data_IF_613682929205
#
_entry.id   IF_613682929205
#
_cell.length_a   1.000
_cell.length_b   1.000
_cell.length_c   1.000
_cell.angle_alpha   90.00
_cell.angle_beta   90.00
_cell.angle_gamma   90.00
#
_symmetry.space_group_name_H-M   'P 1'
#
loop_
_entity.id
_entity.type
_entity.pdbx_description
1 polymer ?
#
# COMPACT_ATOMS: atom_id res chain seq x y z
N UNK A 1 -30.72 8.62 11.66
CA UNK A 1 -29.45 8.48 10.14
C UNK A 1 -30.31 7.43 9.48
N UNK A 2 -30.26 8.20 7.86
CA UNK A 2 -30.81 7.10 6.80
C UNK A 2 -29.29 6.47 6.17
N UNK A 3 -29.97 5.15 5.66
CA UNK A 3 -29.16 4.18 5.71
C UNK A 3 -28.58 4.58 4.38
N UNK A 4 -28.73 5.45 3.58
CA UNK A 4 -27.72 5.70 2.66
C UNK A 4 -26.08 6.59 3.23
N UNK A 5 -26.53 7.15 4.06
CA UNK A 5 -25.67 8.05 4.84
C UNK A 5 -24.26 6.80 5.39
N UNK A 6 -24.84 5.88 5.72
CA UNK A 6 -24.10 4.81 6.61
C UNK A 6 -23.60 3.93 5.75
N UNK A 7 -24.30 3.79 4.51
CA UNK A 7 -23.19 2.73 2.94
C UNK A 7 -22.45 3.66 2.70
N UNK A 8 -22.58 5.05 2.55
CA UNK A 8 -21.32 5.95 2.18
C UNK A 8 -20.45 6.32 3.01
N UNK A 9 -20.54 6.31 4.19
CA UNK A 9 -19.11 6.13 4.91
C UNK A 9 -18.27 5.17 5.09
N UNK A 10 -19.36 3.67 4.88
CA UNK A 10 -18.58 2.40 4.74
C UNK A 10 -17.86 2.50 3.36
N UNK A 11 -18.03 2.88 2.62
CA UNK A 11 -17.83 3.08 1.39
C UNK A 11 -16.46 3.59 1.38
N UNK A 12 -16.87 5.08 1.97
CA UNK A 12 -15.06 5.85 2.23
C UNK A 12 -14.01 5.30 2.58
N UNK A 13 -14.34 4.36 3.81
CA UNK A 13 -13.67 4.01 4.37
C UNK A 13 -12.91 2.58 3.82
N UNK A 14 -13.85 2.16 3.15
CA UNK A 14 -13.35 1.06 2.40
C UNK A 14 -11.72 1.41 1.29
N UNK A 15 -12.43 2.20 0.71
CA UNK A 15 -11.98 3.09 -0.18
C UNK A 15 -10.42 3.75 -0.30
N UNK A 16 -10.05 3.66 1.08
CA UNK A 16 -9.06 4.46 1.75
C UNK A 16 -8.00 2.77 1.71
N UNK A 17 -8.93 2.07 2.46
CA UNK A 17 -8.10 0.90 3.22
C UNK A 17 -7.43 0.07 1.35
N UNK A 18 -8.29 0.46 0.66
CA UNK A 18 -8.23 -0.56 -0.90
C UNK A 18 -6.93 0.19 -1.13
N UNK A 19 -6.91 1.18 -1.28
CA UNK A 19 -5.53 2.25 -1.84
C UNK A 19 -4.13 1.86 -1.09
N UNK A 20 -4.27 1.72 0.72
CA UNK A 20 -3.44 0.99 1.48
C UNK A 20 -3.38 -0.65 1.34
N UNK A 21 -4.04 -1.14 -0.03
CA UNK A 21 -3.73 -2.63 -0.05
C UNK A 21 -4.96 -3.37 0.12
N UNK A 22 -5.54 -3.37 1.20
CA UNK A 22 -6.41 -4.28 1.65
C UNK A 22 -7.37 -4.31 0.31
N UNK A 23 -7.95 -5.59 0.48
CA UNK A 23 -8.76 -6.22 -0.82
C UNK A 23 -10.69 -5.81 -0.02
N UNK A 24 -11.27 -5.69 -0.59
CA UNK A 24 -12.85 -5.60 -0.69
C UNK A 24 -13.01 -7.34 0.53
N UNK A 25 -12.58 -8.23 0.38
CA UNK A 25 -13.18 -9.07 0.74
C UNK A 25 -12.34 -9.16 2.19
N UNK A 26 -11.49 -8.54 2.59
CA UNK A 26 -10.35 -8.60 3.65
C UNK A 26 -11.15 -7.23 4.26
N UNK A 27 -11.75 -6.47 4.06
CA UNK A 27 -12.74 -4.94 4.36
C UNK A 27 -14.08 -5.62 5.41
N UNK A 28 -14.33 -6.57 4.46
CA UNK A 28 -15.34 -7.07 4.38
C UNK A 28 -15.27 -7.90 6.03
N UNK A 29 -14.62 -8.58 6.05
CA UNK A 29 -13.80 -10.01 7.18
C UNK A 29 -14.06 -8.80 8.21
N UNK A 30 -13.06 -7.51 8.19
CA UNK A 30 -12.78 -6.55 8.80
C UNK A 30 -13.48 -6.38 9.58
N UNK A 31 -14.26 -5.61 9.26
CA UNK A 31 -15.44 -4.82 9.16
C UNK A 31 -16.58 -5.63 10.33
N UNK A 32 -16.97 -7.19 9.70
CA UNK A 32 -17.59 -7.82 10.41
C UNK A 32 -17.28 -8.49 11.78
N UNK A 33 -15.65 -8.69 11.89
CA UNK A 33 -15.17 -8.71 13.59
C UNK A 33 -15.53 -7.59 14.13
N UNK A 34 -15.08 -6.09 13.78
CA UNK A 34 -15.08 -5.00 14.69
C UNK A 34 -16.51 -4.71 15.10
N UNK A 35 -17.99 -4.94 13.78
CA UNK A 35 -18.78 -4.75 14.17
C UNK A 35 -19.48 -5.73 15.19
N UNK A 36 -19.29 -7.41 15.47
CA UNK A 36 -20.15 -8.18 16.34
C UNK A 36 -19.04 -7.32 17.35
N UNK A 37 -17.45 -7.45 17.58
CA UNK A 37 -17.48 -6.39 19.17
C UNK A 37 -17.95 -5.39 19.09
N UNK A 38 -18.21 -4.46 18.53
CA UNK A 38 -18.83 -3.39 18.85
C UNK A 38 -20.75 -3.96 19.49
N UNK A 39 -21.32 -4.82 18.60
CA UNK A 39 -22.62 -5.02 18.56
C UNK A 39 -22.41 -5.74 20.38
N UNK A 40 -21.57 -6.80 21.20
CA UNK A 40 -21.60 -7.20 21.91
C UNK A 40 -21.23 -6.10 22.63
N UNK A 41 -20.67 -5.24 23.00
CA UNK A 41 -20.59 -4.02 23.32
C UNK A 41 -21.81 -2.96 23.94
N UNK A 42 -22.54 -2.86 22.91
CA UNK A 42 -23.80 -1.93 22.78
C UNK A 42 -25.03 -2.96 23.41
N UNK A 43 -25.29 -3.98 23.39
CA UNK A 43 -25.93 -4.84 23.76
C UNK A 43 -25.55 -5.01 25.52
N UNK A 44 -24.67 -5.22 25.54
CA UNK A 44 -23.99 -5.27 27.18
C UNK A 44 -24.49 -3.83 27.77
N UNK A 45 -24.36 -3.13 27.43
CA UNK A 45 -24.42 -1.17 28.26
C UNK A 45 -25.94 -1.21 28.38
N UNK A 46 -26.59 -0.01 28.92
CA UNK A 46 -27.99 0.00 28.63
C UNK A 46 -28.48 0.75 27.59
N UNK A 47 -29.63 0.64 27.10
CA UNK A 47 -30.96 -0.37 27.88
C UNK A 47 -31.29 -1.53 27.94
N UNK A 48 -30.29 -2.35 27.32
CA UNK A 48 -30.53 -3.56 27.03
C UNK A 48 -29.83 -4.26 28.06
N UNK A 49 -28.52 -4.19 28.69
CA UNK A 49 -27.81 -5.09 29.84
C UNK A 49 -27.67 -6.26 29.83
N UNK A 50 -27.82 -6.74 28.68
CA UNK A 50 -27.98 -8.55 28.40
C UNK A 50 -26.16 -9.07 28.74
N UNK A 51 -25.74 -9.99 29.04
CA UNK A 51 -24.84 -10.74 29.00
C UNK A 51 -23.79 -10.58 27.79
N UNK A 52 -22.80 -10.45 27.48
CA UNK A 52 -21.65 -10.04 26.91
C UNK A 52 -21.41 -11.39 26.13
N UNK A 53 -21.93 -11.89 25.03
CA UNK A 53 -21.65 -13.36 24.52
C UNK A 53 -20.30 -13.40 23.78
N UNK A 54 -19.26 -12.96 24.46
CA UNK A 54 -17.94 -12.89 24.76
C UNK A 54 -17.16 -13.25 26.55
N UNK A 55 -17.21 -15.00 25.55
CA UNK A 55 -16.69 -15.37 27.24
C UNK A 55 -14.89 -15.34 27.11
N UNK A 56 -15.38 -14.91 28.45
CA UNK A 56 -14.05 -14.73 29.08
C UNK A 56 -12.42 -13.40 28.30
N UNK A 57 -11.27 -13.09 29.14
CA UNK A 57 -11.16 -12.91 30.08
C UNK A 57 -11.10 -10.79 30.13
N UNK A 58 -11.04 -10.35 30.95
CA UNK A 58 -11.10 -8.66 30.90
C UNK A 58 -10.05 -8.47 30.11
N UNK A 59 -10.54 -7.15 29.18
CA UNK A 59 -9.33 -6.67 28.28
C UNK A 59 -9.14 -7.35 26.64
N UNK A 60 -9.89 -8.35 25.88
CA UNK A 60 -10.54 -8.58 24.62
C UNK A 60 -11.33 -7.79 23.84
N UNK A 61 -12.12 -7.10 24.47
CA UNK A 61 -13.21 -6.41 24.46
C UNK A 61 -13.28 -5.12 23.42
N UNK A 62 -14.40 -4.68 22.84
CA UNK A 62 -14.78 -2.98 22.34
C UNK A 62 -13.62 -1.86 23.25
N UNK A 63 -13.88 -1.68 24.57
CA UNK A 63 -13.46 -0.46 25.11
C UNK A 63 -12.13 -0.76 25.05
N UNK A 64 -11.56 -2.16 24.96
CA UNK A 64 -10.07 -2.58 25.45
C UNK A 64 -9.40 -2.22 23.89
N UNK A 65 -9.91 -2.25 23.01
CA UNK A 65 -9.46 -2.04 21.69
C UNK A 65 -9.33 -0.05 21.59
N UNK A 66 -10.32 0.13 22.27
CA UNK A 66 -10.48 1.99 22.05
C UNK A 66 -9.06 2.46 23.09
N UNK A 67 -8.96 1.79 24.26
CA UNK A 67 -8.08 2.17 25.17
C UNK A 67 -6.52 2.24 24.02
N UNK A 68 -6.25 1.66 23.15
CA UNK A 68 -4.44 1.81 22.23
C UNK A 68 -5.23 2.42 21.01
N UNK A 69 -3.87 3.14 20.79
CA UNK A 69 -3.66 3.73 19.62
C UNK A 69 -2.34 2.87 18.77
N UNK A 70 -2.32 3.12 17.34
CA UNK A 70 -0.88 2.56 16.61
C UNK A 70 -0.89 1.54 16.70
N UNK A 71 0.55 1.36 17.06
CA UNK A 71 1.33 -0.15 17.08
C UNK A 71 0.90 -1.08 18.40
N UNK A 72 0.54 -0.29 19.15
CA UNK A 72 -0.50 -1.45 20.42
C UNK A 72 -1.70 -1.46 20.20
N UNK A 73 -2.54 -0.96 19.05
CA UNK A 73 -3.89 -1.25 18.68
C UNK A 73 -3.63 -2.17 17.45
N UNK A 74 -2.83 -2.04 17.02
CA UNK A 74 -2.17 -3.02 15.67
C UNK A 74 -2.09 -4.21 16.95
N UNK A 75 -1.98 -4.69 17.35
CA UNK A 75 -1.04 -5.83 17.91
C UNK A 75 -1.69 -6.33 18.69
N UNK A 76 -2.79 -5.21 19.59
CA UNK A 76 -3.93 -5.55 20.31
C UNK A 76 -5.25 -6.14 19.62
N UNK A 77 -5.38 -5.39 18.76
CA UNK A 77 -6.75 -6.41 17.83
C UNK A 77 -6.07 -7.74 17.07
N UNK A 78 -4.79 -7.86 16.54
CA UNK A 78 -4.23 -8.80 16.37
C UNK A 78 -4.26 -10.27 16.97
N UNK A 79 -3.88 -9.66 18.55
CA UNK A 79 -4.50 -10.75 19.88
C UNK A 79 -5.87 -11.50 20.02
N UNK A 80 -6.69 -9.98 19.89
CA UNK A 80 -8.22 -10.36 20.11
C UNK A 80 -8.67 -11.09 19.02
N UNK A 81 -8.49 -11.14 17.95
CA UNK A 81 -9.31 -12.30 16.91
C UNK A 81 -8.66 -13.69 17.47
N UNK A 82 -6.97 -13.34 17.70
CA UNK A 82 -6.20 -14.78 17.81
C UNK A 82 -7.35 -15.52 19.54
N UNK A 83 -6.95 -14.48 19.83
CA UNK A 83 -8.26 -14.83 21.11
C UNK A 83 -9.39 -15.45 21.34
N UNK A 84 -10.21 -14.92 20.64
CA UNK A 84 -11.70 -15.00 20.12
C UNK A 84 -11.59 -16.85 18.96
N UNK A 85 -10.92 -16.78 18.45
CA UNK A 85 -10.65 -17.54 17.34
C UNK A 85 -10.62 -19.14 18.24
N UNK A 86 -9.90 -19.05 19.28
CA UNK A 86 -9.84 -20.40 20.19
C UNK A 86 -10.50 -20.66 20.83
N UNK A 87 -11.68 -19.35 21.01
CA UNK A 87 -13.06 -19.90 22.25
C UNK A 87 -13.51 -21.19 21.65
N UNK A 88 -14.57 -21.72 22.02
CA UNK A 88 -15.60 -22.86 21.99
C UNK A 88 -16.90 -22.06 21.86
N UNK A 89 -17.68 -23.18 21.01
CA UNK A 89 -19.37 -22.46 20.47
C UNK A 89 -19.43 -21.45 19.10
N UNK A 90 -20.28 -20.54 19.52
CA UNK A 90 -20.55 -19.99 18.29
C UNK A 90 -19.13 -18.55 18.60
N UNK A 91 -18.66 -18.17 19.19
CA UNK A 91 -17.60 -17.16 19.10
C UNK A 91 -15.79 -17.85 18.53
N UNK A 92 -15.41 -19.33 18.67
CA UNK A 92 -14.98 -20.12 18.04
C UNK A 92 -15.33 -20.22 16.59
N UNK A 93 -16.90 -19.93 15.86
CA UNK A 93 -16.73 -20.54 14.57
C UNK A 93 -16.91 -18.85 13.98
N UNK A 94 -17.58 -17.97 14.79
CA UNK A 94 -17.38 -16.60 14.14
C UNK A 94 -15.79 -16.17 13.61
N UNK A 95 -14.80 -16.08 14.86
CA UNK A 95 -13.27 -15.95 14.85
C UNK A 95 -12.65 -16.76 14.18
N UNK A 96 -12.87 -17.46 13.78
CA UNK A 96 -12.21 -19.13 13.62
C UNK A 96 -11.14 -18.88 12.65
N UNK A 97 -9.90 -18.92 12.72
CA UNK A 97 -8.97 -18.55 11.71
C UNK A 97 -8.75 -17.51 11.62
N UNK A 98 -10.08 -16.26 12.36
CA UNK A 98 -9.50 -14.39 12.36
C UNK A 98 -7.74 -13.93 12.21
N UNK A 99 -7.65 -13.47 11.18
CA UNK A 99 -6.49 -12.56 10.76
C UNK A 99 -6.81 -11.74 10.66
N UNK A 100 -5.70 -10.70 11.55
CA UNK A 100 -5.17 -9.07 11.12
C UNK A 100 -5.35 -8.95 9.55
N UNK A 101 -6.12 -8.43 8.99
CA UNK A 101 -5.67 -8.23 7.21
C UNK A 101 -5.34 -6.51 7.50
N UNK A 102 -5.39 -6.02 8.35
CA UNK A 102 -4.66 -4.07 7.99
C UNK A 102 -3.24 -4.29 7.88
N UNK A 103 -2.47 -3.75 7.07
CA UNK A 103 -0.83 -3.24 6.70
C UNK A 103 -0.17 -2.57 7.80
N UNK A 104 -1.03 -1.73 7.81
CA UNK A 104 -0.23 -0.79 8.67
C UNK A 104 -0.40 -0.39 10.11
N UNK A 105 -0.10 0.34 11.08
CA UNK A 105 -1.01 0.44 12.68
C UNK A 105 -1.57 2.05 11.71
N UNK A 106 -3.03 1.89 12.73
CA UNK A 106 -3.55 3.16 12.26
C UNK A 106 -2.62 4.29 12.41
N UNK A 107 -2.43 5.42 11.75
CA UNK A 107 -1.98 6.46 11.94
C UNK A 107 -2.98 7.39 12.57
N UNK A 108 -2.51 7.81 13.47
CA UNK A 108 -3.50 8.87 13.99
C UNK A 108 -3.99 9.50 13.32
N UNK A 109 -5.39 9.86 13.62
CA UNK A 109 -6.07 11.42 12.54
C UNK A 109 -5.39 12.53 13.41
N UNK A 110 -4.61 13.11 11.99
CA UNK A 110 -3.30 14.21 12.52
C UNK A 110 -4.17 15.35 11.67
N UNK A 111 -4.47 16.53 12.30
CA UNK A 111 -4.82 18.20 11.75
C UNK A 111 -3.53 18.07 10.99
N UNK A 112 -2.88 17.65 10.70
CA UNK A 112 -1.53 18.30 9.63
C UNK A 112 -1.03 16.58 9.10
N UNK A 113 -1.13 17.10 7.73
CA UNK A 113 -0.12 15.97 6.80
C UNK A 113 0.86 15.38 7.88
N UNK A 114 1.03 14.28 7.66
CA UNK A 114 2.15 12.91 7.93
C UNK A 114 3.58 13.34 7.22
N UNK A 115 3.21 13.54 5.66
CA UNK A 115 4.12 13.64 4.49
C UNK A 115 4.66 15.40 4.50
N UNK A 116 5.32 15.91 5.04
CA UNK A 116 5.94 17.36 4.85
C UNK A 116 6.47 17.62 3.49
N UNK A 117 7.49 16.30 3.13
CA UNK A 117 8.80 16.66 2.13
C UNK A 117 8.52 15.29 1.63
N UNK A 118 8.49 15.03 0.43
CA UNK A 118 8.96 13.85 -0.64
C UNK A 118 10.60 14.32 -1.53
N UNK A 119 11.55 13.40 -1.50
CA UNK A 119 12.40 13.19 -2.91
C UNK A 119 11.95 12.33 -3.48
N UNK A 120 12.47 12.51 -5.14
CA UNK A 120 12.43 12.01 -6.04
C UNK A 120 13.89 11.94 -6.39
N UNK A 121 14.25 10.70 -7.01
CA UNK A 121 15.60 9.80 -8.06
C UNK A 121 14.56 9.52 -9.42
N UNK A 122 15.48 10.48 -10.26
CA UNK A 122 14.94 9.97 -11.86
C UNK A 122 16.57 9.17 -12.48
N UNK A 123 15.51 8.04 -12.19
CA UNK A 123 16.52 6.33 -13.12
C UNK A 123 16.10 6.38 -14.24
N UNK A 124 14.99 6.91 -14.65
CA UNK A 124 14.69 6.64 -15.92
C UNK A 124 14.65 7.48 -17.16
N UNK A 125 14.72 8.67 -16.92
CA UNK A 125 15.26 9.74 -17.95
C UNK A 125 16.32 9.58 -18.54
N UNK A 126 16.86 9.68 -20.12
CA UNK A 126 17.73 8.94 -20.60
C UNK A 126 18.46 7.85 -19.68
N UNK A 127 18.00 6.92 -19.67
CA UNK A 127 18.96 5.35 -19.10
C UNK A 127 18.52 4.80 -19.76
N UNK A 128 19.01 3.41 -19.95
CA UNK A 128 18.49 2.44 -21.21
C UNK A 128 19.02 1.16 -20.69
N UNK A 129 18.11 0.66 -20.12
CA UNK A 129 18.23 -0.70 -19.36
C UNK A 129 17.86 -1.83 -20.13
N UNK A 130 18.52 -3.05 -20.87
CA UNK A 130 17.70 -4.16 -21.25
C UNK A 130 18.14 -5.06 -20.77
N UNK A 131 16.76 -6.98 -21.14
CA UNK A 131 17.85 -7.89 -19.93
C UNK A 131 18.55 -8.40 -20.65
N UNK A 132 18.70 -8.27 -22.13
CA UNK A 132 20.16 -9.27 -22.37
C UNK A 132 21.72 -8.73 -22.33
N UNK A 133 21.23 -7.23 -22.72
CA UNK A 133 22.49 -6.40 -23.48
C UNK A 133 23.29 -5.36 -22.46
N UNK A 134 22.12 -4.82 -21.94
CA UNK A 134 22.04 -3.96 -20.73
C UNK A 134 21.56 -4.15 -19.64
N UNK A 135 21.97 -5.16 -18.76
CA UNK A 135 20.85 -5.43 -17.48
C UNK A 135 20.81 -4.22 -16.60
N UNK A 136 20.00 -3.92 -15.62
CA UNK A 136 20.26 -3.15 -14.58
C UNK A 136 21.44 -3.88 -13.66
N UNK A 137 22.13 -3.18 -13.25
CA UNK A 137 23.08 -3.79 -12.07
C UNK A 137 22.92 -2.98 -10.79
N UNK A 138 23.36 -3.31 -9.88
CA UNK A 138 23.30 -2.96 -8.68
C UNK A 138 23.97 -1.71 -8.24
N UNK A 139 25.46 -1.49 -9.27
CA UNK A 139 25.68 -0.23 -9.33
C UNK A 139 25.27 1.19 -9.87
N UNK A 140 24.62 0.88 -10.57
CA UNK A 140 23.35 2.02 -11.01
C UNK A 140 22.64 2.64 -10.20
N UNK A 141 22.50 1.84 -8.83
CA UNK A 141 21.59 2.47 -8.18
C UNK A 141 22.70 2.71 -6.79
N UNK A 142 24.04 3.16 -7.15
CA UNK A 142 25.21 3.53 -5.97
C UNK A 142 24.68 4.76 -5.58
N UNK A 143 24.50 5.59 -6.88
CA UNK A 143 24.28 7.11 -6.76
C UNK A 143 23.38 7.45 -5.81
N UNK A 144 21.80 6.60 -5.55
CA UNK A 144 20.57 6.67 -5.22
C UNK A 144 20.40 6.98 -3.24
N UNK A 145 21.37 5.31 -3.66
CA UNK A 145 22.24 4.56 -2.42
C UNK A 145 22.77 6.22 -1.09
N UNK A 146 23.52 6.59 -2.24
CA UNK A 146 24.57 7.81 -1.58
C UNK A 146 23.54 8.33 -1.45
N UNK A 147 22.51 9.29 -2.45
CA UNK A 147 21.90 10.11 -2.09
C UNK A 147 20.91 10.29 -1.06
N UNK A 148 20.13 9.21 -1.08
CA UNK A 148 19.19 8.51 -0.17
C UNK A 148 19.46 8.50 1.31
N UNK A 149 21.04 8.44 1.50
CA UNK A 149 21.32 8.77 3.24
C UNK A 149 21.19 7.62 4.21
N UNK A 150 21.37 6.41 3.80
CA UNK A 150 20.62 5.45 5.07
C UNK A 150 20.71 5.81 6.27
N UNK A 151 21.96 6.41 6.88
CA UNK A 151 22.67 6.27 7.79
C UNK A 151 22.01 7.79 9.08
N UNK A 152 21.68 8.20 7.79
CA UNK A 152 20.67 9.88 8.43
C UNK A 152 20.12 10.52 6.85
N UNK A 153 18.88 10.04 7.09
CA UNK A 153 17.80 10.59 6.46
C UNK A 153 17.10 11.63 6.21
N UNK A 154 17.48 12.44 7.43
CA UNK A 154 17.35 13.75 7.36
C UNK A 154 18.66 14.91 7.00
N UNK A 155 19.53 14.50 6.67
CA UNK A 155 21.03 14.74 5.91
C UNK A 155 20.71 14.42 4.90
N UNK A 156 20.12 15.03 4.02
CA UNK A 156 20.09 14.53 2.29
C UNK A 156 20.24 15.91 1.51
N UNK A 157 20.92 16.37 0.69
CA UNK A 157 21.30 17.35 -0.51
C UNK A 157 20.49 17.17 -1.84
N UNK A 158 19.67 17.82 -1.97
CA UNK A 158 19.45 17.82 -3.68
C UNK A 158 20.78 17.92 -4.77
N UNK A 159 20.84 16.79 -5.45
CA UNK A 159 21.48 17.54 -6.77
C UNK A 159 20.66 18.56 -8.02
N UNK A 160 19.52 18.43 -7.89
CA UNK A 160 19.12 19.73 -8.25
C UNK A 160 18.63 20.87 -7.74
N UNK A 161 19.00 21.78 -8.50
CA UNK A 161 18.56 23.46 -8.57
C UNK A 161 17.92 24.26 -9.62
N UNK A 162 18.14 25.18 -9.00
CA UNK A 162 17.51 26.32 -10.38
C UNK A 162 19.07 26.53 -11.53
N UNK A 163 19.80 26.13 -10.72
CA UNK A 163 21.00 26.46 -11.40
C UNK A 163 21.70 25.02 -11.72
N UNK A 164 21.44 24.31 -11.52
CA UNK A 164 21.72 22.53 -11.70
C UNK A 164 20.45 21.80 -12.28
N UNK A 165 19.60 22.24 -13.06
CA UNK A 165 18.39 21.75 -13.39
C UNK A 165 18.52 19.88 -14.07
N UNK A 166 19.58 19.59 -14.52
CA UNK A 166 20.27 18.37 -14.70
C UNK A 166 20.36 17.62 -13.40
N UNK A 167 20.36 17.81 -12.12
CA UNK A 167 19.91 16.92 -11.11
C UNK A 167 18.98 15.90 -11.19
N UNK A 168 19.20 14.32 -10.77
CA UNK A 168 18.59 13.31 -10.89
C UNK A 168 17.95 13.38 -9.40
N UNK A 169 18.54 13.95 -8.58
CA UNK A 169 17.73 14.02 -7.22
C UNK A 169 16.86 14.83 -6.53
N UNK A 170 15.72 15.10 -6.33
CA UNK A 170 15.10 16.34 -5.99
C UNK A 170 14.22 16.26 -4.99
N UNK A 171 14.05 17.60 -4.30
CA UNK A 171 12.85 17.52 -3.06
C UNK A 171 11.75 18.33 -3.27
N UNK A 172 10.76 17.81 -3.17
CA UNK A 172 9.32 18.73 -3.08
C UNK A 172 8.91 18.53 -1.15
N UNK A 173 8.64 19.99 -1.41
CA UNK A 173 7.69 20.54 -0.26
C UNK A 173 6.61 19.93 -0.32
N UNK A 174 5.33 19.92 0.67
CA UNK A 174 4.28 19.38 0.52
C UNK A 174 3.20 20.41 -0.19
N UNK A 175 3.27 21.42 -0.08
CA UNK A 175 2.43 22.62 -0.73
C UNK A 175 3.12 22.76 -2.26
N UNK A 176 4.08 22.25 -2.78
CA UNK A 176 4.08 21.70 -4.31
C UNK A 176 3.72 20.10 -5.02
N UNK A 177 3.35 19.88 -3.73
CA UNK A 177 3.23 18.15 -4.00
C UNK A 177 1.30 18.53 -4.36
N UNK A 178 1.07 19.56 -3.21
CA UNK A 178 -0.95 20.13 -3.08
C UNK A 178 -1.45 20.56 -4.53
N UNK A 179 -0.14 21.77 -4.80
CA UNK A 179 -0.61 22.31 -6.00
C UNK A 179 -0.70 21.56 -7.19
N UNK A 180 -0.79 20.40 -7.33
CA UNK A 180 -0.68 19.60 -8.59
C UNK A 180 -1.78 19.23 -8.83
N UNK A 181 -2.28 18.50 -10.32
CA UNK A 181 -3.60 17.99 -10.39
C UNK A 181 -4.02 16.93 -10.02
N UNK A 182 -5.39 16.73 -8.86
CA UNK A 182 -5.02 15.71 -8.24
C UNK A 182 -3.68 15.18 -7.07
N UNK A 183 -2.88 15.94 -6.86
CA UNK A 183 -1.42 16.03 -6.05
C UNK A 183 -1.20 14.82 -6.62
N UNK A 184 -0.83 14.26 -7.86
CA UNK A 184 -0.26 13.62 -8.84
C UNK A 184 1.32 13.36 -8.32
N UNK A 185 1.43 11.94 -8.14
CA UNK A 185 2.84 11.81 -8.30
C UNK A 185 3.81 12.05 -9.13
N UNK A 186 3.20 11.56 -10.35
CA UNK A 186 3.60 11.36 -11.77
C UNK A 186 4.50 12.79 -12.18
N UNK A 187 5.61 12.70 -11.27
CA UNK A 187 6.61 14.43 -11.35
C UNK A 187 7.49 13.55 -12.32
N UNK A 188 7.70 14.23 -13.38
CA UNK A 188 9.15 14.38 -14.83
C UNK A 188 9.57 16.01 -14.43
N UNK A 189 11.40 16.07 -14.44
CA UNK A 189 11.61 17.31 -14.74
C UNK A 189 12.71 17.22 -15.74
N UNK A 190 13.53 16.29 -15.97
CA UNK A 190 14.08 15.87 -16.85
C UNK A 190 13.56 15.76 -18.14
N UNK A 191 14.08 16.58 -19.67
CA UNK A 191 13.54 16.46 -20.83
C UNK A 191 14.24 14.52 -21.51
N UNK A 192 13.58 14.17 -21.79
CA UNK A 192 13.76 13.11 -22.64
C UNK A 192 14.62 13.40 -23.93
N UNK A 193 15.83 12.60 -24.41
CA UNK A 193 16.89 13.21 -25.49
C UNK A 193 15.87 12.54 -26.82
N UNK A 194 15.11 11.19 -26.26
CA UNK A 194 14.59 10.78 -27.65
C UNK A 194 13.50 11.56 -28.54
N UNK A 195 12.63 12.21 -27.60
CA UNK A 195 11.81 13.09 -27.89
C UNK A 195 11.87 14.53 -28.00
N UNK A 196 13.27 14.95 -28.44
CA UNK A 196 13.80 16.02 -28.73
C UNK A 196 14.78 15.63 -29.86
N UNK A 197 15.01 14.98 -30.27
CA UNK A 197 16.51 14.47 -31.65
C UNK A 197 15.87 13.36 -31.84
N UNK A 198 15.65 13.47 -33.17
CA UNK A 198 15.67 11.40 -33.49
C UNK A 198 16.77 11.00 -34.04
N UNK A 199 17.72 11.50 -33.80
CA UNK A 199 19.36 11.06 -34.28
C UNK A 199 19.80 11.15 -32.95
N UNK A 200 19.31 10.76 -32.05
CA UNK A 200 19.40 10.28 -30.59
C UNK A 200 18.53 8.83 -30.22
N UNK A 201 18.10 8.55 -31.27
CA UNK A 201 17.47 7.09 -30.98
C UNK A 201 18.35 5.61 -31.14
N UNK A 202 17.82 4.61 -30.56
CA UNK A 202 18.76 3.26 -30.64
C UNK A 202 19.04 3.23 -32.01
N UNK A 203 19.90 2.56 -32.41
CA UNK A 203 20.35 1.68 -33.86
C UNK A 203 18.51 0.87 -34.11
N UNK A 204 18.13 0.76 -35.50
CA UNK A 204 16.89 -0.19 -35.55
C UNK A 204 16.74 -1.56 -35.40
N UNK A 205 18.13 -1.69 -35.60
CA UNK A 205 18.91 -3.67 -34.75
C UNK A 205 18.65 -3.75 -33.25
N UNK A 206 19.12 -2.71 -32.75
CA UNK A 206 18.45 -2.44 -31.05
C UNK A 206 16.85 -2.71 -30.94
N UNK A 207 16.57 -1.36 -31.62
CA UNK A 207 14.80 -1.28 -31.32
C UNK A 207 14.10 -3.10 -31.88
N UNK A 208 14.39 -3.79 -32.51
CA UNK A 208 13.99 -4.55 -33.59
C UNK A 208 14.07 -5.61 -31.84
N UNK A 209 15.88 -6.08 -31.64
CA UNK A 209 15.58 -6.78 -30.87
C UNK A 209 15.00 -6.46 -29.23
N UNK A 210 14.76 -5.17 -28.50
CA UNK A 210 14.35 -5.07 -27.64
C UNK A 210 12.50 -5.28 -27.49
N UNK A 211 11.71 -5.06 -29.00
CA UNK A 211 10.29 -5.71 -29.15
C UNK A 211 10.56 -6.81 -29.05
N UNK A 212 11.23 -8.24 -29.82
CA UNK A 212 11.29 -9.26 -29.78
C UNK A 212 11.29 -9.52 -28.41
N UNK A 213 12.68 -8.74 -27.06
CA UNK A 213 12.70 -9.53 -25.79
C UNK A 213 11.05 -9.46 -25.10
N UNK A 214 10.75 -7.84 -25.65
CA UNK A 214 9.16 -7.68 -24.94
C UNK A 214 8.37 -8.62 -24.86
N UNK A 215 8.18 -9.03 -26.03
CA UNK A 215 6.91 -9.86 -26.96
C UNK A 215 7.46 -11.60 -26.35
N UNK A 216 8.70 -11.83 -26.25
CA UNK A 216 8.96 -13.16 -25.40
C UNK A 216 8.64 -12.70 -24.13
N UNK A 217 8.84 -12.12 -23.37
CA UNK A 217 8.67 -12.17 -21.89
C UNK A 217 7.12 -12.05 -21.75
N UNK A 218 6.47 -11.06 -22.34
CA UNK A 218 5.25 -11.34 -22.71
C UNK A 218 4.27 -12.96 -22.72
N UNK A 219 4.81 -13.57 -23.69
CA UNK A 219 4.34 -14.45 -24.12
C UNK A 219 4.46 -15.67 -22.76
N UNK A 220 5.76 -15.26 -22.69
CA UNK A 220 5.83 -16.49 -21.13
C UNK A 220 4.78 -16.07 -19.69
N UNK A 221 4.85 -15.02 -20.00
CA UNK A 221 3.58 -14.71 -18.62
C UNK A 221 1.99 -15.08 -19.21
N UNK A 222 1.85 -15.08 -20.56
CA UNK A 222 0.36 -15.92 -20.77
C UNK A 222 0.54 -17.05 -20.87
N UNK A 223 1.57 -17.79 -21.07
CA UNK A 223 1.88 -18.82 -20.60
C UNK A 223 1.97 -19.87 -19.42
N UNK A 224 2.64 -18.76 -18.23
CA UNK A 224 2.16 -19.16 -17.05
C UNK A 224 0.94 -18.51 -16.78
N UNK A 225 -0.12 -17.79 -17.13
CA UNK A 225 -1.90 -17.59 -16.54
C UNK A 225 -2.46 -19.00 -17.43
N UNK A 226 -1.80 -19.07 -18.21
CA UNK A 226 -2.78 -20.54 -19.12
C UNK A 226 -2.57 -22.48 -18.63
N UNK A 227 -1.17 -22.04 -17.95
CA UNK A 227 -0.90 -23.21 -17.24
C UNK A 227 -1.88 -23.46 -15.89
N UNK A 228 -1.59 -22.17 -15.02
CA UNK A 228 -2.39 -21.72 -13.64
C UNK A 228 -4.09 -21.61 -13.87
N UNK A 229 -4.84 -21.42 -15.15
CA UNK A 229 -5.95 -22.03 -15.58
C UNK A 229 -6.18 -23.27 -16.03
N UNK A 230 -5.32 -23.76 -16.38
CA UNK A 230 -5.45 -25.48 -17.18
C UNK A 230 -5.19 -26.21 -15.55
N UNK A 231 -4.38 -25.71 -14.74
CA UNK A 231 -4.57 -26.40 -13.11
C UNK A 231 -5.67 -26.15 -12.56
N UNK A 232 -5.92 -25.41 -12.16
CA UNK A 232 -7.65 -25.02 -11.73
C UNK A 232 -8.42 -25.75 -12.35
N UNK A 233 -8.73 -25.95 -13.91
CA UNK A 233 -9.63 -26.52 -14.26
C UNK A 233 -9.42 -28.27 -13.89
N UNK A 234 -8.07 -28.56 -13.48
CA UNK A 234 -8.06 -29.71 -13.62
C UNK A 234 -8.41 -30.43 -11.99
N UNK A 235 -8.43 -29.35 -11.35
CA UNK A 235 -8.63 -29.59 -9.67
C UNK A 235 -10.08 -29.55 -9.07
N UNK A 236 -11.26 -29.52 -10.36
CA UNK A 236 -12.58 -29.41 -9.86
C UNK A 236 -13.10 -31.03 -10.75
#
# INVERSE_FOLDING_TARGET
MNSATIVQKLWNYCNVLRDDGMSYGDYVEQLTYLLFLKMADERSQPPWSQPSPIPLPKGFDWPSLLAKDGDALFEHYRHTLEKLGAEKGMIGLIFGKAQNKFSDPAKPASPTPWTNKLWIYDLRTNQHFTLKTNPLKREHLNEFVRLYNPANRHDRTATWSADTPEGRWRAYDYADLIARDKASLDIFWLKDDALADSDKLPPPDVIAQEIVDDLEAALEQFHLIAADMGAQSAAL
#
